data_IF_986144490952
#
_entry.id   IF_986144490952
#
_cell.length_a   1.000
_cell.length_b   1.000
_cell.length_c   1.000
_cell.angle_alpha   90.00
_cell.angle_beta   90.00
_cell.angle_gamma   90.00
#
_symmetry.space_group_name_H-M   'P 1'
#
loop_
_entity.id
_entity.type
_entity.pdbx_description
1 polymer ?
#
# COMPACT_ATOMS: atom_id res chain seq x y z
N UNK A 1 32.01 -4.83 20.07
CA UNK A 1 31.62 -6.15 19.74
C UNK A 1 30.20 -5.88 19.12
N UNK A 2 29.85 -6.06 17.77
CA UNK A 2 28.87 -5.69 16.64
C UNK A 2 27.54 -5.98 17.15
N UNK A 3 26.48 -5.79 17.55
CA UNK A 3 25.00 -6.56 18.19
C UNK A 3 24.25 -6.40 16.55
N UNK A 4 24.95 -6.51 15.63
CA UNK A 4 23.88 -7.02 14.67
C UNK A 4 24.40 -8.11 13.80
N UNK A 5 24.52 -9.27 14.72
CA UNK A 5 24.88 -10.42 13.73
C UNK A 5 24.65 -10.36 12.01
N UNK A 6 25.54 -10.38 11.33
CA UNK A 6 25.10 -10.72 10.10
C UNK A 6 24.71 -12.16 9.75
N UNK A 7 23.39 -12.40 9.81
CA UNK A 7 23.16 -13.74 9.25
C UNK A 7 23.56 -14.13 8.09
N UNK A 8 24.54 -15.17 7.84
CA UNK A 8 24.49 -15.46 6.76
C UNK A 8 23.73 -16.60 5.97
N UNK A 9 22.51 -15.77 5.64
CA UNK A 9 21.70 -17.04 4.75
C UNK A 9 22.59 -17.61 3.27
N UNK A 10 22.61 -18.85 4.14
CA UNK A 10 23.17 -19.41 2.20
C UNK A 10 22.10 -19.83 1.23
N UNK A 11 22.78 -19.69 0.17
CA UNK A 11 21.73 -20.21 -1.24
C UNK A 11 20.26 -21.47 -1.10
N UNK A 12 21.49 -22.79 0.09
CA UNK A 12 20.42 -23.18 0.27
C UNK A 12 19.52 -23.10 1.15
N UNK A 13 19.34 -22.44 1.94
CA UNK A 13 18.39 -21.99 3.30
C UNK A 13 17.51 -21.22 2.53
N UNK A 14 17.81 -20.54 1.54
CA UNK A 14 16.93 -19.86 0.81
C UNK A 14 15.82 -20.68 0.09
N UNK A 15 16.51 -21.47 -1.04
CA UNK A 15 15.93 -22.53 -1.58
C UNK A 15 15.23 -23.49 -1.13
N UNK A 16 15.54 -23.83 0.28
CA UNK A 16 14.74 -25.03 1.18
C UNK A 16 12.84 -24.23 1.65
N UNK A 17 13.58 -23.10 1.68
CA UNK A 17 12.61 -22.07 2.65
C UNK A 17 11.46 -21.60 1.57
N UNK A 18 11.82 -21.71 -0.08
CA UNK A 18 11.02 -21.87 -1.25
C UNK A 18 9.95 -22.96 -1.26
N UNK A 19 9.98 -24.16 -0.08
CA UNK A 19 8.50 -25.11 -0.29
C UNK A 19 7.72 -24.22 -0.26
N UNK A 20 6.66 -25.11 -1.34
CA UNK A 20 5.07 -24.46 -1.72
C UNK A 20 4.51 -23.63 -0.41
N UNK A 21 4.26 -22.66 -0.21
CA UNK A 21 3.27 -21.77 0.65
C UNK A 21 4.19 -21.59 1.81
N UNK A 22 4.99 -21.24 1.96
CA UNK A 22 6.24 -20.96 3.24
C UNK A 22 6.72 -19.64 3.26
N UNK A 23 6.81 -18.48 1.88
CA UNK A 23 7.24 -17.45 2.10
C UNK A 23 6.56 -16.17 1.49
N UNK A 24 6.34 -15.27 2.16
CA UNK A 24 5.68 -13.95 2.04
C UNK A 24 6.64 -12.78 1.75
N UNK A 25 6.20 -12.20 1.23
CA UNK A 25 6.84 -10.72 0.29
C UNK A 25 6.06 -9.78 1.72
N UNK A 26 7.22 -9.03 2.65
CA UNK A 26 6.36 -7.86 2.98
C UNK A 26 6.94 -6.15 1.88
N UNK A 27 6.30 -5.65 1.44
CA UNK A 27 6.85 -4.64 0.65
C UNK A 27 6.25 -3.19 1.33
N UNK A 28 7.38 -2.16 0.84
CA UNK A 28 6.90 -0.90 1.23
C UNK A 28 7.25 0.26 -0.27
N UNK A 29 7.31 1.54 0.37
CA UNK A 29 7.08 2.65 -1.11
C UNK A 29 8.85 2.29 -1.64
N UNK A 30 9.61 1.53 -1.52
CA UNK A 30 10.81 1.60 -2.35
C UNK A 30 10.84 0.77 -3.09
N UNK A 31 9.97 -0.51 -3.24
CA UNK A 31 9.61 -1.20 -4.50
C UNK A 31 8.60 -0.12 -5.39
N UNK A 32 8.33 0.38 -5.17
CA UNK A 32 7.63 1.36 -6.32
C UNK A 32 8.19 2.73 -7.26
N UNK A 33 9.46 2.75 -6.39
CA UNK A 33 10.36 4.22 -7.07
C UNK A 33 10.28 4.10 -8.39
N UNK A 34 10.80 2.44 -8.91
CA UNK A 34 11.46 2.04 -9.83
C UNK A 34 10.23 2.14 -11.20
N UNK A 35 8.71 2.68 -10.25
CA UNK A 35 7.81 2.71 -11.05
C UNK A 35 7.17 4.21 -11.64
N UNK A 36 8.03 4.60 -10.97
CA UNK A 36 7.50 6.54 -10.83
C UNK A 36 6.85 7.14 -9.53
N UNK A 37 6.72 6.30 -8.69
CA UNK A 37 6.26 6.84 -7.65
C UNK A 37 7.10 7.45 -6.56
N UNK A 38 7.21 8.15 -6.43
CA UNK A 38 8.15 8.77 -4.87
C UNK A 38 8.23 8.25 -3.52
N UNK A 39 8.79 7.78 -2.87
CA UNK A 39 8.66 7.49 -1.59
C UNK A 39 8.00 8.46 -0.77
N UNK A 40 7.58 7.79 0.25
CA UNK A 40 7.16 8.87 1.53
C UNK A 40 7.83 10.13 2.36
N UNK A 41 9.04 9.07 2.64
CA UNK A 41 10.17 9.41 3.22
C UNK A 41 11.49 9.49 2.38
N UNK A 42 12.69 10.10 2.44
CA UNK A 42 14.11 10.50 1.76
C UNK A 42 13.90 11.14 0.85
N UNK A 43 15.41 11.26 0.14
CA UNK A 43 15.33 12.24 -1.00
C UNK A 43 14.22 12.36 -2.00
N UNK A 44 13.84 13.52 -2.32
CA UNK A 44 12.58 13.53 -3.00
C UNK A 44 11.35 13.01 -2.60
N UNK A 45 10.87 12.65 -1.67
CA UNK A 45 10.09 11.81 -0.53
C UNK A 45 8.54 12.65 -0.93
N UNK A 46 7.66 12.13 -0.76
CA UNK A 46 6.70 13.19 -0.68
C UNK A 46 6.53 14.03 0.64
N UNK A 47 7.15 13.55 1.67
CA UNK A 47 6.72 14.07 3.09
C UNK A 47 7.97 15.36 2.98
N UNK A 48 8.76 15.90 2.19
CA UNK A 48 9.72 17.08 1.59
C UNK A 48 8.56 18.34 1.17
N UNK A 49 7.94 17.83 0.46
CA UNK A 49 6.75 18.58 -0.32
C UNK A 49 5.65 19.00 0.67
N UNK A 50 4.76 17.82 1.51
CA UNK A 50 4.09 18.41 2.50
C UNK A 50 4.24 17.75 4.15
N UNK A 51 3.93 18.66 4.65
CA UNK A 51 3.32 17.90 5.87
C UNK A 51 2.70 17.05 6.25
N UNK A 52 3.08 15.55 6.75
CA UNK A 52 2.17 14.81 6.80
C UNK A 52 0.86 14.71 8.18
N UNK A 53 1.31 15.18 8.97
CA UNK A 53 0.41 15.63 10.19
C UNK A 53 -0.91 16.51 9.52
N UNK A 54 -0.21 17.61 8.78
CA UNK A 54 -1.64 18.39 8.09
C UNK A 54 -1.57 17.71 7.32
N UNK A 55 -1.45 17.21 6.14
CA UNK A 55 -2.32 16.34 5.24
C UNK A 55 -3.24 15.08 4.82
N UNK A 56 -2.24 14.47 6.05
CA UNK A 56 -2.50 12.71 6.21
C UNK A 56 -3.05 12.31 7.65
N UNK A 57 -3.34 13.29 8.11
CA UNK A 57 -3.77 12.85 9.50
C UNK A 57 -5.17 13.24 9.42
N UNK A 58 -6.44 11.90 9.82
CA UNK A 58 -7.25 11.88 9.83
C UNK A 58 -8.19 12.89 10.78
N UNK A 59 -7.50 13.72 11.93
CA UNK A 59 -8.33 14.59 12.55
C UNK A 59 -8.52 15.83 11.79
N UNK A 60 -7.49 15.88 11.25
CA UNK A 60 -7.15 16.89 10.32
C UNK A 60 -7.62 17.12 9.01
N UNK A 61 -7.85 16.42 8.37
CA UNK A 61 -8.96 15.54 7.04
C UNK A 61 -10.45 16.25 7.44
N UNK A 62 -10.99 15.70 8.86
CA UNK A 62 -12.44 15.76 9.39
C UNK A 62 -12.29 17.20 9.39
N UNK A 63 -11.61 18.44 9.72
CA UNK A 63 -11.50 19.40 9.55
C UNK A 63 -11.62 20.29 8.75
N UNK A 64 -10.45 20.49 7.53
CA UNK A 64 -10.32 20.46 6.33
C UNK A 64 -10.24 19.53 5.41
N UNK A 65 -10.77 18.58 4.57
CA UNK A 65 -10.48 17.97 4.18
C UNK A 65 -9.63 18.38 2.66
N UNK A 66 -9.88 19.63 1.98
CA UNK A 66 -9.40 19.83 1.04
C UNK A 66 -8.46 20.40 0.79
N UNK A 67 -7.43 20.73 1.83
CA UNK A 67 -6.16 20.68 2.11
C UNK A 67 -5.25 19.02 1.31
N UNK A 68 -5.77 18.08 2.32
CA UNK A 68 -5.47 16.96 2.19
C UNK A 68 -5.98 16.75 0.91
N UNK A 69 -7.11 16.80 -0.17
CA UNK A 69 -7.15 16.28 -1.12
C UNK A 69 -6.72 17.05 -2.06
N UNK A 70 -5.98 18.77 -2.33
CA UNK A 70 -4.77 18.73 -3.07
C UNK A 70 -3.71 17.64 -3.17
N UNK A 71 -3.12 17.44 -2.23
CA UNK A 71 -2.17 16.73 -2.15
C UNK A 71 -2.18 15.13 -2.81
N UNK A 72 -3.93 14.61 -2.25
CA UNK A 72 -4.37 13.31 -2.42
C UNK A 72 -4.75 12.99 -4.11
N UNK A 73 -4.87 14.25 -4.90
CA UNK A 73 -5.22 14.25 -6.44
C UNK A 73 -3.79 14.25 -7.05
N UNK A 74 -3.09 14.50 -6.57
CA UNK A 74 -1.62 14.34 -7.44
C UNK A 74 -0.62 13.14 -7.15
N UNK A 75 -1.20 12.67 -6.00
CA UNK A 75 -0.98 11.06 -5.60
C UNK A 75 -1.78 9.91 -6.69
N UNK A 76 -3.04 10.35 -6.51
CA UNK A 76 -3.69 9.40 -7.54
C UNK A 76 -3.46 9.60 -8.81
N UNK A 77 -2.80 11.12 -9.18
CA UNK A 77 -2.52 11.45 -10.50
C UNK A 77 -0.90 10.62 -11.21
N UNK A 78 -0.42 10.47 -10.33
CA UNK A 78 1.22 9.68 -10.61
C UNK A 78 0.86 8.03 -10.65
N UNK A 79 -0.63 7.48 -9.69
CA UNK A 79 -0.38 6.45 -9.33
C UNK A 79 -1.21 5.56 -10.33
N UNK A 80 -2.07 6.33 -10.81
CA UNK A 80 -2.82 6.42 -12.37
C UNK A 80 -1.99 5.77 -13.40
N UNK A 81 -0.89 6.94 -13.74
CA UNK A 81 -0.06 6.39 -14.89
C UNK A 81 1.09 5.31 -14.51
N UNK A 82 1.16 4.94 -12.96
CA UNK A 82 2.10 3.94 -12.81
C UNK A 82 2.13 2.91 -13.90
N UNK A 83 2.87 2.21 -13.84
CA UNK A 83 3.03 0.74 -13.93
C UNK A 83 3.48 -0.41 -13.34
N UNK A 84 3.41 -1.71 -13.13
CA UNK A 84 4.43 -2.44 -12.34
C UNK A 84 5.58 -2.45 -12.86
N UNK A 85 6.71 -2.12 -11.96
CA UNK A 85 7.73 -2.59 -12.65
C UNK A 85 8.33 -4.08 -12.58
N UNK A 86 9.62 -4.62 -12.42
CA UNK A 86 10.39 -6.26 -12.79
C UNK A 86 10.02 -6.70 -11.52
N UNK A 87 10.39 -6.00 -10.53
CA UNK A 87 10.13 -6.37 -9.02
C UNK A 87 8.84 -6.98 -8.80
N UNK A 88 7.68 -6.16 -8.96
CA UNK A 88 6.17 -6.67 -8.97
C UNK A 88 5.54 -7.55 -9.68
N UNK A 89 6.41 -7.60 -11.20
CA UNK A 89 6.32 -8.84 -12.27
C UNK A 89 7.17 -10.00 -11.52
N UNK A 90 8.24 -9.92 -10.90
CA UNK A 90 8.54 -10.95 -10.17
C UNK A 90 7.88 -11.59 -9.16
N UNK A 91 7.56 -10.87 -8.22
CA UNK A 91 6.64 -11.29 -7.28
C UNK A 91 5.50 -11.93 -7.73
N UNK A 92 5.02 -11.63 -8.82
CA UNK A 92 3.65 -12.02 -9.19
C UNK A 92 3.35 -13.35 -9.92
N UNK A 93 4.99 -13.56 -10.90
CA UNK A 93 5.29 -14.63 -11.37
C UNK A 93 5.85 -15.63 -10.19
N UNK A 94 6.47 -15.36 -9.02
CA UNK A 94 6.74 -16.35 -7.81
C UNK A 94 5.19 -16.79 -7.19
N UNK A 95 4.46 -16.00 -6.85
CA UNK A 95 3.01 -16.51 -6.39
C UNK A 95 2.35 -17.70 -7.72
N UNK A 96 2.28 -17.26 -8.73
CA UNK A 96 1.80 -18.09 -9.46
C UNK A 96 2.02 -19.32 -9.48
N UNK A 97 3.58 -19.43 -9.66
CA UNK A 97 4.79 -20.52 -9.49
C UNK A 97 4.52 -21.30 -8.01
N UNK A 98 4.04 -20.63 -6.60
CA UNK A 98 3.86 -21.47 -5.78
C UNK A 98 4.77 -21.42 -5.03
N UNK A 99 5.60 -20.27 -5.46
CA UNK A 99 7.20 -19.95 -4.27
C UNK A 99 6.63 -19.05 -3.44
N UNK A 100 5.94 -18.02 -3.44
CA UNK A 100 5.14 -16.87 -2.39
C UNK A 100 3.96 -17.46 -2.53
N UNK A 101 3.28 -16.81 -0.80
CA UNK A 101 1.93 -17.51 -0.43
C UNK A 101 0.97 -16.16 -0.55
N UNK A 102 2.23 -15.37 -0.17
CA UNK A 102 0.81 -13.79 -0.29
C UNK A 102 1.89 -12.83 -0.39
N UNK A 103 1.50 -11.44 -0.81
CA UNK A 103 2.30 -10.23 -0.35
C UNK A 103 1.73 -9.34 0.30
N UNK A 104 2.20 -8.66 1.59
CA UNK A 104 1.63 -8.12 2.29
C UNK A 104 2.15 -6.74 2.09
N UNK A 105 1.78 -5.74 1.70
CA UNK A 105 2.07 -4.52 0.82
C UNK A 105 1.34 -3.02 1.89
N UNK A 106 2.39 -2.16 2.31
CA UNK A 106 2.67 -1.00 3.07
C UNK A 106 2.12 -0.25 2.04
N UNK A 107 1.75 -0.66 0.94
CA UNK A 107 1.76 1.08 -0.06
C UNK A 107 0.45 0.61 -0.64
N UNK A 108 -0.43 1.37 -1.11
CA UNK A 108 -1.53 2.04 -1.22
C UNK A 108 -2.10 2.12 -2.85
N UNK A 109 -0.75 1.82 -3.89
CA UNK A 109 -0.89 2.33 -5.72
C UNK A 109 -1.86 0.81 -6.36
N UNK A 110 -1.51 -0.30 -5.96
CA UNK A 110 -2.58 -0.80 -6.25
C UNK A 110 -1.23 -2.29 -7.66
N UNK A 111 -0.28 -1.98 -7.48
CA UNK A 111 0.76 -2.05 -8.52
C UNK A 111 0.84 -3.59 -7.74
N UNK A 112 0.96 -4.28 -7.25
CA UNK A 112 0.92 -5.74 -7.20
C UNK A 112 -0.40 -6.31 -7.51
N UNK A 113 -1.63 -6.15 -7.42
CA UNK A 113 -2.60 -6.48 -8.40
C UNK A 113 -2.73 -6.45 -10.20
N UNK A 114 -1.98 -5.25 -9.92
CA UNK A 114 -1.31 -5.04 -11.55
C UNK A 114 -0.70 -5.71 -12.54
N UNK A 115 0.11 -6.20 -11.70
CA UNK A 115 1.50 -7.16 -11.43
C UNK A 115 0.66 -8.36 -11.84
N UNK A 116 -0.46 -8.73 -11.35
CA UNK A 116 -0.81 -10.17 -10.85
C UNK A 116 -1.28 -10.87 -10.32
N UNK A 117 -0.47 -10.27 -9.00
CA UNK A 117 -0.52 -11.07 -7.54
C UNK A 117 -2.35 -10.91 -7.24
N UNK A 118 -2.49 -12.30 -6.83
CA UNK A 118 -3.81 -12.46 -6.30
C UNK A 118 -4.11 -12.64 -4.86
N UNK A 119 -3.07 -12.98 -4.27
CA UNK A 119 -2.98 -12.90 -2.69
C UNK A 119 -1.93 -12.07 -2.21
N UNK A 120 -3.12 -10.37 -2.11
CA UNK A 120 -2.55 -8.73 -1.40
C UNK A 120 -2.97 -8.86 -0.78
N UNK A 121 -2.19 -8.75 0.75
CA UNK A 121 -3.00 -7.76 1.72
C UNK A 121 -2.83 -6.46 1.88
N UNK A 122 -3.47 -5.65 1.56
CA UNK A 122 -3.06 -3.96 1.50
C UNK A 122 -3.38 -3.74 2.85
N UNK A 123 -1.99 -3.41 3.56
CA UNK A 123 -2.15 -3.26 4.92
C UNK A 123 -3.01 -1.74 5.56
N UNK A 124 -2.19 -0.74 4.41
CA UNK A 124 -2.52 0.42 4.50
C UNK A 124 -4.13 1.05 3.91
N UNK A 125 -4.68 -0.19 3.05
CA UNK A 125 -5.44 -0.04 2.40
C UNK A 125 -5.09 0.36 0.71
N UNK A 126 -5.93 1.01 0.24
CA UNK A 126 -5.84 1.49 -1.29
C UNK A 126 -6.44 2.50 -1.66
N UNK A 127 -5.55 3.27 -2.79
CA UNK A 127 -6.44 5.05 -3.18
C UNK A 127 -7.04 4.58 -4.52
N UNK A 128 -7.15 3.40 -4.94
CA UNK A 128 -7.83 2.85 -6.09
C UNK A 128 -9.57 2.91 -5.50
N UNK A 129 -9.66 2.96 -3.96
CA UNK A 129 -10.98 3.18 -4.17
C UNK A 129 -11.04 4.24 -2.81
N UNK A 130 -12.48 5.00 -2.79
CA UNK A 130 -12.91 6.03 -1.86
C UNK A 130 -14.02 5.80 -1.39
N UNK A 131 -13.95 6.12 0.08
CA UNK A 131 -14.69 5.46 0.79
C UNK A 131 -14.97 7.02 1.81
N UNK A 132 -16.69 7.04 2.00
CA UNK A 132 -17.52 7.93 2.53
C UNK A 132 -17.70 7.77 3.82
N UNK A 133 -17.37 9.26 4.60
CA UNK A 133 -16.69 9.28 6.26
C UNK A 133 -18.07 8.92 6.68
N UNK A 134 -19.28 9.19 6.08
CA UNK A 134 -20.77 9.50 6.60
C UNK A 134 -21.40 8.09 6.52
N UNK A 135 -21.49 7.37 5.29
CA UNK A 135 -22.08 5.87 4.79
C UNK A 135 -21.63 4.64 4.72
N UNK A 136 -19.91 5.22 5.08
CA UNK A 136 -19.20 3.72 4.81
C UNK A 136 -19.32 3.21 3.23
N UNK A 137 -19.93 3.70 1.71
CA UNK A 137 -20.23 3.49 1.09
C UNK A 137 -19.11 3.65 0.38
N UNK A 138 -18.50 2.30 -0.03
CA UNK A 138 -17.44 2.57 -1.15
C UNK A 138 -17.64 2.66 -2.93
N UNK A 139 -16.51 3.83 -3.19
CA UNK A 139 -16.73 3.62 -5.07
C UNK A 139 -15.55 3.94 -5.98
N UNK A 140 -15.29 3.29 -6.69
CA UNK A 140 -14.12 3.37 -7.36
C UNK A 140 -13.62 5.19 -7.62
N UNK A 141 -12.74 5.93 -7.46
CA UNK A 141 -12.25 6.96 -7.56
C UNK A 141 -12.35 7.24 -8.75
N UNK A 142 -12.18 6.44 -10.13
CA UNK A 142 -12.72 6.74 -11.29
C UNK A 142 -14.37 7.08 -11.45
N UNK A 143 -14.98 6.69 -10.35
CA UNK A 143 -16.50 6.97 -10.96
C UNK A 143 -16.68 8.18 -10.35
N UNK A 144 -15.85 8.64 -9.65
CA UNK A 144 -16.28 10.11 -8.73
C UNK A 144 -15.41 11.36 -9.34
N UNK A 145 -15.88 12.57 -10.00
CA UNK A 145 -15.69 13.63 -10.25
C UNK A 145 -14.77 14.44 -9.16
N UNK A 146 -13.49 14.64 -9.76
CA UNK A 146 -12.37 14.94 -8.85
C UNK A 146 -12.08 16.86 -9.52
N UNK A 147 -13.07 17.09 -10.41
CA UNK A 147 -13.09 18.62 -10.77
C UNK A 147 -13.12 19.57 -9.59
N UNK A 148 -13.80 19.16 -8.32
CA UNK A 148 -13.86 19.85 -7.41
C UNK A 148 -13.58 19.08 -6.52
N UNK A 149 -12.50 19.85 -5.10
CA UNK A 149 -12.38 19.50 -4.06
C UNK A 149 -13.13 19.95 -3.02
N UNK A 150 -12.87 19.16 -1.65
CA UNK A 150 -12.94 17.48 -1.34
C UNK A 150 -14.19 17.38 -2.40
N UNK A 151 -14.65 15.79 -3.03
CA UNK A 151 -15.54 15.32 -3.53
C UNK A 151 -15.95 14.54 -2.36
N UNK A 152 -17.58 14.60 -2.93
CA UNK A 152 -18.99 14.52 -1.76
C UNK A 152 -19.52 12.84 -2.78
N UNK A 153 -19.89 12.34 -1.60
CA UNK A 153 -20.81 10.80 -1.57
C UNK A 153 -21.72 11.46 -2.48
N UNK A 154 -22.09 10.72 -3.56
CA UNK A 154 -23.75 10.66 -4.78
C UNK A 154 -24.51 9.85 -4.17
N UNK A 155 -24.54 9.52 -3.12
CA UNK A 155 -25.44 8.66 -2.25
C UNK A 155 -25.91 9.48 -0.92
N UNK A 156 -25.43 10.30 -0.32
CA UNK A 156 -25.31 11.07 0.91
C UNK A 156 -24.88 12.32 1.21
N UNK A 157 -24.01 12.91 0.08
CA UNK A 157 -23.48 14.12 0.24
C UNK A 157 -22.19 14.12 1.05
N UNK A 158 -21.67 12.74 2.13
CA UNK A 158 -20.73 13.42 2.82
C UNK A 158 -19.67 13.28 2.40
N UNK A 159 -18.58 13.81 3.14
CA UNK A 159 -16.98 13.44 2.36
C UNK A 159 -16.61 11.92 1.99
N UNK A 160 -15.92 11.96 0.66
CA UNK A 160 -14.72 11.15 0.52
C UNK A 160 -13.58 11.41 0.56
N UNK A 161 -12.80 10.18 1.24
CA UNK A 161 -12.00 10.01 1.68
C UNK A 161 -11.10 8.49 0.79
N UNK A 162 -9.69 8.54 0.32
CA UNK A 162 -9.11 7.61 -0.30
C UNK A 162 -9.23 6.34 0.87
N UNK A 163 -9.52 5.00 0.67
CA UNK A 163 -9.67 3.79 1.31
C UNK A 163 -8.24 3.34 1.69
N UNK A 164 -7.50 4.48 2.40
CA UNK A 164 -6.49 4.19 3.14
C UNK A 164 -6.17 4.89 4.25
N UNK A 165 -5.12 3.97 5.01
CA UNK A 165 -5.37 4.53 6.32
C UNK A 165 -4.42 6.06 6.54
N UNK A 166 -4.87 6.84 7.38
CA UNK A 166 -4.11 8.17 7.56
C UNK A 166 -3.33 7.81 9.01
N UNK A 167 -2.70 9.07 9.39
CA UNK A 167 -2.42 8.94 10.96
C UNK A 167 -3.76 9.15 11.67
N UNK A 168 -3.52 8.45 12.45
CA UNK A 168 -4.20 7.94 13.58
C UNK A 168 -5.73 7.64 13.25
N UNK A 169 -5.01 7.08 12.19
CA UNK A 169 -6.16 5.50 11.84
C UNK A 169 -5.57 4.59 12.24
N UNK A 170 -6.80 3.35 13.15
CA UNK A 170 -6.48 1.89 13.51
C UNK A 170 -6.33 1.27 11.53
N UNK A 171 -5.27 0.12 12.00
CA UNK A 171 -5.29 -0.50 10.46
C UNK A 171 -6.46 -1.20 10.86
N UNK A 172 -7.01 -1.67 8.85
CA UNK A 172 -8.31 -2.17 8.85
C UNK A 172 -8.25 -3.75 9.64
N UNK A 173 -8.76 -4.25 10.61
CA UNK A 173 -8.87 -5.37 11.24
C UNK A 173 -8.74 -6.25 10.47
N UNK A 174 -9.10 -6.64 9.25
CA UNK A 174 -9.30 -7.83 8.45
C UNK A 174 -7.60 -8.00 7.84
N UNK A 175 -6.89 -7.09 7.69
CA UNK A 175 -6.01 -7.03 6.99
C UNK A 175 -4.57 -6.98 7.97
N UNK A 176 -5.25 -7.16 9.44
CA UNK A 176 -3.86 -6.71 10.46
C UNK A 176 -3.99 -7.99 10.77
N UNK A 177 -5.05 -8.79 11.00
CA UNK A 177 -5.20 -10.37 11.19
C UNK A 177 -4.74 -11.41 10.19
N UNK A 178 -4.75 -11.10 8.82
CA UNK A 178 -4.31 -11.82 7.37
C UNK A 178 -2.77 -11.44 7.59
N UNK A 179 -2.32 -10.48 8.03
CA UNK A 179 -1.02 -10.17 7.50
C UNK A 179 -0.25 -10.87 8.84
N UNK A 180 -0.84 -11.27 9.80
CA UNK A 180 -0.17 -11.51 11.39
C UNK A 180 -0.73 -12.99 10.97
N UNK A 181 -1.43 -13.50 10.24
CA UNK A 181 -1.70 -14.77 10.21
C UNK A 181 -0.58 -15.75 9.14
N UNK A 182 -0.49 -14.72 7.84
CA UNK A 182 0.69 -14.82 7.33
C UNK A 182 2.22 -15.24 7.57
N UNK A 183 2.61 -13.89 8.34
CA UNK A 183 3.69 -13.94 9.07
C UNK A 183 3.99 -15.14 9.78
N UNK A 184 3.03 -15.29 11.22
CA UNK A 184 3.36 -16.38 12.07
C UNK A 184 3.68 -18.01 11.08
N UNK A 185 3.02 -17.96 9.74
CA UNK A 185 2.99 -19.41 9.19
C UNK A 185 4.44 -19.23 7.61
N UNK A 186 4.65 -18.15 8.07
CA UNK A 186 6.15 -18.14 7.13
C UNK A 186 7.00 -18.84 7.74
N UNK A 187 8.09 -19.35 6.56
CA UNK A 187 9.47 -19.74 6.90
C UNK A 187 10.11 -18.52 7.04
N UNK A 188 10.14 -18.15 5.75
CA UNK A 188 11.00 -16.61 4.99
C UNK A 188 9.92 -15.52 5.01
N UNK A 189 10.43 -14.45 5.41
CA UNK A 189 9.95 -13.21 4.79
C UNK A 189 10.55 -12.66 3.77
N UNK A 190 10.48 -12.56 2.79
CA UNK A 190 11.01 -11.21 1.75
C UNK A 190 11.16 -9.86 2.13
N UNK A 191 11.61 -9.05 2.74
CA UNK A 191 10.77 -7.71 2.67
C UNK A 191 11.88 -7.05 1.73
N UNK A 192 11.29 -6.05 1.15
CA UNK A 192 11.41 -5.14 -0.15
C UNK A 192 11.16 -3.62 -0.36
N UNK A 193 11.84 -2.70 -0.18
CA UNK A 193 11.36 -1.61 -0.29
C UNK A 193 12.01 -0.74 1.17
#
# INVERSE_FOLDING_TARGET
MNPLGRYHIEREDILRGFAPKKVVALTGAGISVASGISPFRGPGGLWEKYDPEEVANIENFRRNPRSSWVMLKEVLEVVEKALPNSAHLSLARMEKKGFISSVITQNIDGLHQKAGNKTVIEYHGNTTRLVCLSCSALFSYREIDLGSLPPYCPACGGVLKPDAVFFGEPIPKAALLQAHAEAQQCRVMLVIG
#
